data_IF_899731290462
#
_entry.id   IF_899731290462
#
_cell.length_a   1.000
_cell.length_b   1.000
_cell.length_c   1.000
_cell.angle_alpha   90.00
_cell.angle_beta   90.00
_cell.angle_gamma   90.00
#
_symmetry.space_group_name_H-M   'P 1'
#
loop_
_entity.id
_entity.type
_entity.pdbx_description
1 polymer ?
#
# COMPACT_ATOMS: atom_id res chain seq x y z
N UNK A 1 -20.11 -14.54 3.20
CA UNK A 1 -18.75 -13.93 2.54
C UNK A 1 -18.36 -12.72 3.12
N UNK A 2 -17.55 -12.93 3.54
CA UNK A 2 -16.83 -11.19 3.88
C UNK A 2 -16.10 -10.90 2.50
N UNK A 3 -16.58 -8.90 2.40
CA UNK A 3 -16.33 -8.51 1.09
C UNK A 3 -14.85 -8.79 0.83
N UNK A 4 -14.19 -9.22 -0.66
CA UNK A 4 -12.90 -8.86 -0.36
C UNK A 4 -12.25 -7.56 -0.80
N UNK A 5 -11.32 -7.18 -0.19
CA UNK A 5 -10.98 -5.59 -0.30
C UNK A 5 -10.19 -5.83 -1.62
N UNK A 6 -9.41 -5.01 -2.54
CA UNK A 6 -8.33 -4.60 -2.94
C UNK A 6 -7.39 -3.81 -2.75
N UNK A 7 -6.03 -3.92 -3.13
CA UNK A 7 -5.06 -3.16 -2.57
C UNK A 7 -5.62 -1.47 -2.21
N UNK A 8 -5.91 -1.05 -2.94
CA UNK A 8 -6.46 0.50 -3.02
C UNK A 8 -7.51 1.08 -1.92
N UNK A 9 -8.34 -0.41 -1.85
CA UNK A 9 -9.79 -0.59 -0.52
C UNK A 9 -8.80 -0.40 0.71
N UNK A 10 -7.53 -1.22 1.09
CA UNK A 10 -7.06 -1.73 2.25
C UNK A 10 -6.31 0.01 2.51
N UNK A 11 -5.20 0.89 1.58
CA UNK A 11 -5.02 2.17 1.83
C UNK A 11 -5.91 2.94 1.86
N UNK A 12 -6.98 2.93 1.30
CA UNK A 12 -8.17 4.36 1.61
C UNK A 12 -8.44 4.20 2.87
N UNK A 13 -8.80 2.68 3.74
CA UNK A 13 -8.62 3.06 5.00
C UNK A 13 -8.14 3.06 6.07
N UNK A 14 -6.67 3.36 5.88
CA UNK A 14 -5.10 3.55 6.27
C UNK A 14 -5.77 5.02 6.25
N UNK A 15 -5.09 5.38 4.98
CA UNK A 15 -5.48 7.05 5.10
C UNK A 15 -6.69 8.00 5.51
N UNK A 16 -8.00 7.20 5.29
CA UNK A 16 -9.10 7.86 5.31
C UNK A 16 -9.31 8.42 4.03
N UNK A 17 -9.54 7.87 3.39
CA UNK A 17 -9.53 8.49 1.50
C UNK A 17 -10.94 7.79 0.92
N UNK A 18 -11.21 8.80 0.61
CA UNK A 18 -11.96 7.88 -0.73
C UNK A 18 -11.19 7.02 -1.70
N UNK A 19 -11.67 5.70 -2.19
CA UNK A 19 -11.16 4.63 -2.84
C UNK A 19 -10.40 5.71 -4.30
N UNK A 20 -11.30 6.16 -4.82
CA UNK A 20 -10.73 6.90 -6.10
C UNK A 20 -10.01 7.79 -6.13
N UNK A 21 -10.37 8.63 -5.09
CA UNK A 21 -8.89 9.32 -4.63
C UNK A 21 -7.43 8.68 -5.11
N UNK A 22 -7.70 7.44 -4.04
CA UNK A 22 -6.32 6.66 -3.88
C UNK A 22 -5.72 6.44 -5.30
N UNK A 23 -6.85 5.75 -5.96
CA UNK A 23 -6.44 5.13 -7.53
C UNK A 23 -6.15 6.46 -8.23
N UNK A 24 -6.22 7.46 -8.33
CA UNK A 24 -6.11 8.27 -9.21
C UNK A 24 -4.15 8.56 -8.74
N UNK A 25 -3.72 8.39 -7.72
CA UNK A 25 -2.60 8.83 -6.83
C UNK A 25 -1.68 7.56 -7.23
N UNK A 26 -1.93 6.83 -8.19
CA UNK A 26 -1.23 5.59 -8.42
C UNK A 26 -0.08 5.86 -8.65
N UNK A 27 1.20 5.45 -8.10
CA UNK A 27 2.41 5.47 -8.60
C UNK A 27 2.63 4.85 -9.87
N UNK A 28 3.68 5.58 -10.95
CA UNK A 28 3.51 4.98 -12.03
C UNK A 28 4.88 4.70 -12.62
N UNK A 29 5.99 5.42 -11.86
CA UNK A 29 7.10 5.31 -12.37
C UNK A 29 8.01 4.39 -11.80
N UNK A 30 8.46 3.68 -13.07
CA UNK A 30 9.23 1.78 -12.58
C UNK A 30 8.07 0.85 -12.70
N UNK A 31 8.70 -0.27 -12.98
CA UNK A 31 8.65 -1.42 -12.85
C UNK A 31 8.26 -1.75 -11.61
N UNK A 32 7.20 -2.03 -10.72
CA UNK A 32 7.12 -2.25 -9.22
C UNK A 32 6.71 -3.59 -9.06
N UNK A 33 6.77 -4.59 -8.19
CA UNK A 33 6.13 -6.17 -8.29
C UNK A 33 4.81 -5.89 -7.99
N UNK A 34 4.79 -5.04 -7.35
CA UNK A 34 2.89 -4.47 -6.75
C UNK A 34 2.46 -3.19 -6.54
N UNK A 35 1.26 -3.06 -6.77
CA UNK A 35 0.63 -1.61 -7.72
C UNK A 35 1.08 -1.26 -5.65
N UNK A 36 1.46 0.44 -6.50
CA UNK A 36 2.22 1.22 -5.41
C UNK A 36 0.97 2.49 -5.46
N UNK A 37 0.73 3.07 -4.36
CA UNK A 37 0.36 4.83 -4.35
C UNK A 37 0.89 5.48 -4.01
N UNK A 38 0.79 6.65 -3.70
CA UNK A 38 1.55 8.15 -3.40
C UNK A 38 0.41 9.30 -1.81
N UNK A 39 1.12 9.20 -1.33
CA UNK A 39 -0.18 10.30 -0.23
C UNK A 39 1.04 11.28 0.48
N UNK A 40 0.95 12.62 0.44
CA UNK A 40 2.02 13.46 0.46
C UNK A 40 3.30 12.95 0.21
N UNK A 41 4.28 12.86 1.39
CA UNK A 41 5.83 12.57 0.92
C UNK A 41 6.22 10.85 0.81
N UNK A 42 4.84 10.16 0.71
CA UNK A 42 4.80 8.62 1.15
C UNK A 42 4.17 7.62 0.20
N UNK A 43 5.43 6.85 0.31
CA UNK A 43 4.42 5.91 -0.74
C UNK A 43 3.92 4.65 0.20
N UNK A 44 2.97 4.05 -0.97
CA UNK A 44 2.15 2.77 0.08
C UNK A 44 1.91 2.05 -0.97
N UNK A 45 1.98 0.46 -0.65
CA UNK A 45 1.63 -0.67 -0.81
C UNK A 45 0.78 -1.40 0.16
N UNK A 46 -0.22 -2.49 -0.52
CA UNK A 46 -0.97 -3.38 0.52
C UNK A 46 -0.59 -4.38 0.03
N UNK A 47 -0.42 -5.68 0.43
CA UNK A 47 0.06 -6.84 0.43
C UNK A 47 -0.86 -8.00 1.06
N UNK A 48 -1.02 -9.03 0.58
CA UNK A 48 -1.86 -10.02 1.31
C UNK A 48 -0.80 -10.65 2.75
N UNK A 49 -1.50 -11.39 3.49
CA UNK A 49 -0.48 -11.91 4.90
C UNK A 49 0.87 -12.55 4.56
N UNK A 50 1.70 -12.55 4.71
CA UNK A 50 3.07 -13.07 4.53
C UNK A 50 3.81 -12.90 3.34
N UNK A 51 3.39 -11.88 2.76
CA UNK A 51 3.94 -11.81 1.73
C UNK A 51 5.21 -10.74 1.68
N UNK A 52 5.62 -10.01 0.99
CA UNK A 52 6.47 -9.22 0.84
C UNK A 52 5.86 -7.53 0.41
N UNK A 53 6.54 -6.68 0.65
CA UNK A 53 6.20 -4.95 0.23
C UNK A 53 6.56 -4.57 -1.66
N UNK A 54 6.00 -3.69 -1.80
CA UNK A 54 6.61 -3.87 -3.18
C UNK A 54 8.18 -3.90 -3.24
N UNK A 55 8.58 -3.91 -4.36
CA UNK A 55 10.26 -3.95 -4.55
C UNK A 55 10.15 -3.42 -6.18
N UNK A 56 11.16 -2.21 -6.82
CA UNK A 56 11.08 -2.08 -8.00
C UNK A 56 11.98 -2.84 -8.81
N UNK A 57 12.20 -3.06 -9.70
CA UNK A 57 12.89 -4.18 -10.74
C UNK A 57 14.27 -3.46 -10.73
N UNK A 58 15.44 -4.16 -9.89
CA UNK A 58 16.56 -3.56 -10.61
C UNK A 58 17.58 -2.65 -9.39
N UNK A 59 16.39 -1.87 -8.10
CA UNK A 59 16.51 -1.45 -7.45
C UNK A 59 15.70 -1.28 -6.12
N UNK A 60 16.79 -1.11 -4.82
CA UNK A 60 15.66 -1.77 -4.12
C UNK A 60 16.01 -0.31 -2.50
N UNK A 61 15.14 0.74 -3.02
CA UNK A 61 15.38 2.05 -2.32
C UNK A 61 14.65 2.38 -1.54
N UNK A 62 12.91 1.54 -1.62
CA UNK A 62 11.85 1.30 -0.21
C UNK A 62 12.10 0.97 0.87
N UNK A 63 12.41 1.26 1.71
CA UNK A 63 12.15 1.03 3.36
C UNK A 63 10.78 1.07 3.87
N UNK A 64 10.66 -0.46 4.08
CA UNK A 64 8.39 -0.45 4.69
C UNK A 64 8.66 -0.25 5.45
N UNK A 65 7.52 0.35 6.14
CA UNK A 65 7.20 0.06 7.45
C UNK A 65 5.97 -0.34 7.59
N UNK A 66 5.40 -1.34 8.52
CA UNK A 66 4.35 -1.53 8.44
C UNK A 66 3.03 -0.01 9.34
N UNK A 67 2.05 -0.04 8.84
CA UNK A 67 1.09 0.52 9.13
C UNK A 67 0.22 -0.22 10.28
N UNK A 68 -0.27 0.85 11.11
CA UNK A 68 -0.91 0.10 11.96
C UNK A 68 -2.03 1.14 11.61
N UNK A 69 -3.52 -0.05 11.85
CA UNK A 69 -4.80 0.65 11.11
C UNK A 69 -5.94 0.54 12.81
N UNK A 70 -6.78 1.34 12.65
CA UNK A 70 -8.09 0.94 13.62
C UNK A 70 -9.15 0.38 12.98
N UNK A 71 -8.85 0.45 11.61
CA UNK A 71 -9.87 -1.00 11.20
C UNK A 71 -9.14 -2.06 11.23
N UNK A 72 -9.47 -3.25 11.47
CA UNK A 72 -8.78 -4.69 11.75
C UNK A 72 -8.63 -5.62 9.88
N UNK A 73 -7.64 -4.38 9.39
CA UNK A 73 -7.55 -4.87 7.65
C UNK A 73 -6.80 -6.09 7.75
N UNK A 74 -6.18 -7.02 8.47
CA UNK A 74 -5.67 -7.79 9.08
C UNK A 74 -6.48 -9.45 8.68
N UNK A 75 -8.02 -8.77 9.33
CA UNK A 75 -9.19 -9.95 9.41
C UNK A 75 -9.90 -10.04 8.14
N UNK A 76 -9.17 -9.10 7.14
CA UNK A 76 -9.35 -9.09 5.76
C UNK A 76 -8.32 -9.37 5.23
N UNK A 77 -7.10 -10.32 5.67
CA UNK A 77 -6.11 -10.89 4.84
C UNK A 77 -5.30 -9.79 4.36
N UNK A 78 -5.34 -8.29 4.51
CA UNK A 78 -4.34 -7.31 4.58
C UNK A 78 -3.43 -6.86 5.12
N UNK A 79 -2.28 -6.19 4.58
CA UNK A 79 -1.08 -5.85 5.22
C UNK A 79 -0.71 -4.47 4.54
N UNK A 80 -0.79 -3.35 5.00
CA UNK A 80 -0.15 -1.84 4.24
C UNK A 80 0.97 -1.63 4.86
N UNK A 81 1.68 -1.17 3.55
CA UNK A 81 2.86 -0.74 4.36
C UNK A 81 3.48 0.64 3.95
N UNK A 82 3.92 1.39 4.50
CA UNK A 82 4.28 2.60 3.96
C UNK A 82 6.24 2.95 3.91
N UNK A 83 6.37 3.79 3.17
CA UNK A 83 8.09 3.98 2.86
C UNK A 83 7.89 5.41 2.76
N UNK A 84 8.79 5.99 3.38
CA UNK A 84 9.45 7.59 2.68
C UNK A 84 11.00 7.60 1.83
N UNK A 85 11.06 7.87 0.65
CA UNK A 85 12.22 7.75 -0.33
C UNK A 85 13.05 8.74 0.35
N UNK A 86 12.42 9.26 1.29
CA UNK A 86 13.66 10.73 1.92
C UNK A 86 14.94 10.27 2.87
N UNK A 87 15.05 8.76 3.05
CA UNK A 87 15.72 8.03 4.33
C UNK A 87 16.82 7.40 3.80
#
# INVERSE_FOLDING_TARGET
MKKRLNSAEAIAYILGWDIDDVKDNRYHYGHTSIPVFTAGDYYYCATTEGKEPAKMKGENWWKWERCESVFPLEEYGWVVWRSNMNE
#
